data_IF_851282161114
#
_entry.id   IF_851282161114
#
_cell.length_a   1.000
_cell.length_b   1.000
_cell.length_c   1.000
_cell.angle_alpha   90.00
_cell.angle_beta   90.00
_cell.angle_gamma   90.00
#
_symmetry.space_group_name_H-M   'P 1'
#
loop_
_entity.id
_entity.type
_entity.pdbx_description
1 polymer ?
#
# COMPACT_ATOMS: atom_id res chain seq x y z
N UNK A 1 -1.84 14.18 14.16
CA UNK A 1 -3.57 14.28 14.34
C UNK A 1 -4.10 13.54 15.59
N UNK A 2 -4.98 14.27 15.87
CA UNK A 2 -5.36 13.88 17.51
C UNK A 2 -5.78 12.26 17.49
N UNK A 3 -5.88 11.11 16.39
CA UNK A 3 -5.85 10.04 16.52
C UNK A 3 -4.63 9.32 16.23
N UNK A 4 -3.51 9.87 16.51
CA UNK A 4 -2.25 9.05 16.57
C UNK A 4 -1.74 9.21 17.48
N UNK A 5 -1.97 9.10 18.86
CA UNK A 5 -1.64 8.56 20.27
C UNK A 5 -2.73 7.58 20.84
N UNK A 6 -3.62 7.82 20.09
CA UNK A 6 -4.94 6.59 20.21
C UNK A 6 -4.49 5.54 19.59
N UNK A 7 -4.36 5.57 17.92
CA UNK A 7 -3.62 4.46 17.15
C UNK A 7 -2.17 4.21 18.05
N UNK A 8 -1.37 4.66 18.56
CA UNK A 8 -0.46 3.83 19.09
C UNK A 8 -0.68 3.22 20.26
N UNK A 9 -1.52 3.38 20.92
CA UNK A 9 -1.71 2.83 22.09
C UNK A 9 -2.27 1.36 21.87
N UNK A 10 -3.35 1.29 20.70
CA UNK A 10 -3.87 0.02 20.31
C UNK A 10 -2.88 -0.28 19.48
N UNK A 11 -1.93 0.02 18.85
CA UNK A 11 -1.21 -1.43 18.40
C UNK A 11 -0.15 -2.13 19.07
N UNK A 12 0.00 -0.98 20.54
CA UNK A 12 0.76 -1.30 21.33
C UNK A 12 0.01 -2.67 22.09
N UNK A 13 -1.41 -2.42 22.54
CA UNK A 13 -2.35 -3.11 23.22
C UNK A 13 -2.11 -4.42 22.69
N UNK A 14 -2.64 -4.59 21.09
CA UNK A 14 -3.29 -5.87 20.91
C UNK A 14 -1.74 -6.52 19.81
N UNK A 15 -0.54 -5.90 19.91
CA UNK A 15 0.57 -6.13 19.76
C UNK A 15 1.90 -5.59 20.61
N UNK A 16 2.16 -6.32 21.99
CA UNK A 16 2.90 -5.40 23.25
C UNK A 16 4.09 -5.64 22.49
N UNK A 17 4.55 -6.28 21.52
CA UNK A 17 5.92 -6.41 21.00
C UNK A 17 6.15 -4.63 20.61
N UNK A 18 5.62 -4.08 19.98
CA UNK A 18 5.72 -3.00 19.94
C UNK A 18 5.59 -1.81 20.72
N UNK A 19 5.60 -2.20 22.43
CA UNK A 19 5.90 -0.85 23.41
C UNK A 19 7.04 -0.14 22.99
N UNK A 20 7.12 0.95 23.22
CA UNK A 20 8.00 2.13 22.96
C UNK A 20 8.64 1.94 21.75
N UNK A 21 8.21 1.32 20.42
CA UNK A 21 8.60 1.27 18.98
C UNK A 21 7.83 1.66 18.16
N UNK A 22 6.65 2.61 18.50
CA UNK A 22 5.91 3.68 17.95
C UNK A 22 6.13 4.54 17.61
N UNK A 23 6.80 5.58 16.23
CA UNK A 23 6.89 6.99 16.61
C UNK A 23 5.87 7.36 15.55
N UNK A 24 5.38 8.47 15.94
CA UNK A 24 4.53 9.56 15.05
C UNK A 24 5.64 10.33 14.71
N UNK A 25 5.41 10.59 13.33
CA UNK A 25 6.58 11.28 12.32
C UNK A 25 5.34 12.20 11.72
N UNK A 26 5.32 13.97 11.75
CA UNK A 26 4.39 14.56 11.11
C UNK A 26 5.40 15.46 10.08
N UNK A 27 5.00 15.70 8.89
CA UNK A 27 6.14 16.00 7.77
C UNK A 27 5.44 15.47 6.38
N UNK A 28 6.02 15.37 4.94
CA UNK A 28 6.01 15.20 3.76
C UNK A 28 6.14 13.50 3.91
N UNK A 29 5.45 13.17 3.39
CA UNK A 29 5.45 11.72 3.23
C UNK A 29 6.92 11.34 2.17
N UNK A 30 6.64 12.14 1.64
CA UNK A 30 8.26 11.96 0.47
C UNK A 30 9.69 11.68 1.36
N UNK A 31 9.85 12.20 2.58
CA UNK A 31 10.98 12.50 3.75
C UNK A 31 11.03 11.34 4.25
N UNK A 32 10.29 10.76 4.68
CA UNK A 32 9.95 9.06 5.53
C UNK A 32 10.82 8.08 5.04
N UNK A 33 12.29 7.55 5.99
CA UNK A 33 12.82 6.50 5.07
C UNK A 33 12.09 5.66 5.10
N UNK A 34 12.45 5.14 3.67
CA UNK A 34 11.95 3.90 3.51
C UNK A 34 12.74 2.58 3.02
N UNK A 35 12.91 1.51 3.51
CA UNK A 35 13.91 0.29 2.87
C UNK A 35 13.33 -0.78 2.43
N UNK A 36 14.03 -1.72 1.71
CA UNK A 36 13.41 -3.12 1.04
C UNK A 36 12.89 -3.92 2.14
N UNK A 37 13.22 -3.95 3.18
CA UNK A 37 13.02 -4.54 4.17
C UNK A 37 11.62 -4.30 4.99
N UNK A 38 11.09 -3.36 4.48
CA UNK A 38 9.70 -2.91 5.19
C UNK A 38 8.58 -3.16 5.15
N UNK A 39 7.35 -2.75 5.41
CA UNK A 39 6.12 -2.93 5.20
C UNK A 39 5.44 -1.80 5.42
N UNK A 40 5.13 -1.39 4.02
CA UNK A 40 4.66 0.33 3.85
C UNK A 40 3.09 -0.21 3.50
N UNK A 41 2.63 0.11 5.01
CA UNK A 41 0.78 0.46 5.09
C UNK A 41 0.40 1.39 5.01
N UNK A 42 -0.70 1.94 4.36
CA UNK A 42 -1.49 3.33 4.25
C UNK A 42 -3.16 2.60 4.28
N UNK A 43 -3.65 3.77 5.42
CA UNK A 43 -5.26 3.27 5.28
C UNK A 43 -5.76 5.07 5.42
N UNK A 44 -6.57 5.76 4.08
CA UNK A 44 -7.06 6.35 3.40
C UNK A 44 -6.03 6.86 2.06
N UNK A 45 -5.11 7.91 2.87
CA UNK A 45 -4.04 7.84 1.57
C UNK A 45 -4.82 8.89 0.32
N UNK A 46 -6.15 9.49 0.62
CA UNK A 46 -6.90 10.55 0.09
C UNK A 46 -5.87 11.15 -1.56
N UNK A 47 -6.85 11.50 -1.99
CA UNK A 47 -5.99 12.24 -3.50
C UNK A 47 -5.05 11.33 -4.15
N UNK A 48 -3.93 12.03 -4.45
CA UNK A 48 -2.51 11.40 -5.17
C UNK A 48 -1.58 10.65 -3.80
N UNK A 49 -2.28 10.37 -3.34
CA UNK A 49 -1.05 10.05 -2.08
C UNK A 49 -1.14 8.41 -1.80
N UNK A 50 -2.26 7.83 -2.06
CA UNK A 50 -2.12 6.61 -2.16
C UNK A 50 -1.04 5.76 -3.54
N UNK A 51 -0.38 7.30 -4.17
CA UNK A 51 -0.31 7.10 -5.86
C UNK A 51 1.77 7.01 -4.91
N UNK A 52 1.90 7.92 -4.17
CA UNK A 52 3.26 8.59 -3.42
C UNK A 52 3.62 7.09 -2.32
N UNK A 53 2.77 6.74 -1.72
CA UNK A 53 2.81 5.42 -1.07
C UNK A 53 3.20 4.38 -2.41
N UNK A 54 2.72 4.24 -2.89
CA UNK A 54 3.13 2.60 -4.00
C UNK A 54 4.36 3.07 -4.73
N UNK A 55 4.46 4.18 -5.15
CA UNK A 55 5.83 4.88 -6.02
C UNK A 55 7.24 4.96 -4.63
N UNK A 56 6.64 4.87 -3.41
CA UNK A 56 7.71 4.86 -2.77
C UNK A 56 8.01 3.57 -2.47
N UNK A 57 7.15 3.17 -2.26
CA UNK A 57 7.59 1.01 -2.24
C UNK A 57 8.12 0.24 -3.28
N UNK A 58 7.81 0.99 -4.41
CA UNK A 58 8.48 0.40 -5.78
C UNK A 58 9.95 0.82 -5.62
N UNK A 59 10.06 2.22 -5.57
CA UNK A 59 11.69 2.45 -5.24
C UNK A 59 12.51 1.94 -5.01
N UNK A 60 12.03 1.33 -3.69
CA UNK A 60 12.94 0.23 -2.86
C UNK A 60 12.62 -0.88 -2.74
N UNK A 61 11.91 -1.43 -3.47
CA UNK A 61 11.14 -2.94 -3.55
C UNK A 61 10.32 -3.27 -2.28
N UNK A 62 9.84 -2.24 -1.53
CA UNK A 62 9.34 -3.13 -0.27
C UNK A 62 7.80 -3.39 -0.94
N UNK A 63 7.54 -4.32 0.38
CA UNK A 63 6.07 -4.79 0.26
C UNK A 63 5.06 -3.61 1.00
N UNK A 64 3.92 -3.81 0.39
CA UNK A 64 2.78 -2.70 0.46
C UNK A 64 1.91 -3.36 0.63
N UNK A 65 0.72 -2.56 1.65
CA UNK A 65 -0.52 -2.16 1.87
C UNK A 65 -1.21 -1.19 1.51
N UNK A 66 -2.02 -1.18 1.02
CA UNK A 66 -3.36 0.44 0.53
C UNK A 66 -4.84 -0.02 0.98
N UNK A 67 -4.91 0.78 1.45
CA UNK A 67 -6.73 0.65 1.44
C UNK A 67 -6.83 2.00 0.72
N UNK A 68 -7.10 1.78 -0.54
CA UNK A 68 -7.75 3.36 -0.76
C UNK A 68 -8.90 4.38 -1.01
N UNK A 69 -8.95 5.10 -0.53
CA UNK A 69 -10.72 5.79 0.04
C UNK A 69 -11.05 6.91 -1.00
N UNK A 70 -10.25 7.96 -0.82
CA UNK A 70 -10.50 9.34 -1.76
C UNK A 70 -9.78 8.85 -2.99
N UNK A 71 -10.50 8.80 -4.72
CA UNK A 71 -9.95 8.64 -5.50
C UNK A 71 -10.08 10.14 -6.08
N UNK A 72 -8.83 10.61 -6.24
CA UNK A 72 -8.68 12.18 -7.06
C UNK A 72 -8.54 11.59 -8.57
N UNK A 73 -10.16 11.75 -9.48
CA UNK A 73 -10.53 11.05 -10.80
C UNK A 73 -9.90 11.92 -11.60
N UNK A 74 -9.50 13.26 -11.33
CA UNK A 74 -9.39 14.70 -12.19
C UNK A 74 -7.89 14.44 -12.39
N UNK A 75 -7.36 14.67 -14.04
CA UNK A 75 -6.30 13.89 -14.83
C UNK A 75 -5.83 12.62 -14.54
N UNK A 76 -6.03 11.93 -13.92
CA UNK A 76 -5.45 10.78 -13.72
C UNK A 76 -5.77 9.70 -14.92
N UNK A 77 -4.84 8.56 -15.87
CA UNK A 77 -5.12 7.92 -16.53
C UNK A 77 -5.78 6.23 -15.73
N UNK A 78 -7.19 6.46 -15.89
CA UNK A 78 -7.82 5.66 -15.88
C UNK A 78 -7.97 4.13 -17.08
N UNK A 79 -6.86 4.89 -17.71
CA UNK A 79 -6.86 3.35 -19.07
C UNK A 79 -8.09 2.87 -19.87
N UNK A 80 -8.83 4.00 -19.97
CA UNK A 80 -10.45 4.00 -20.50
C UNK A 80 -11.35 2.95 -19.75
N UNK A 81 -10.74 2.62 -18.75
CA UNK A 81 -11.65 1.46 -18.34
C UNK A 81 -13.02 2.42 -17.32
N UNK A 82 -13.50 3.20 -17.54
CA UNK A 82 -14.68 4.09 -17.32
C UNK A 82 -15.98 3.43 -17.80
N UNK A 83 -15.85 2.88 -19.17
CA UNK A 83 -16.73 2.61 -19.92
C UNK A 83 -17.67 0.72 -18.49
N UNK A 84 -16.95 0.57 -18.65
CA UNK A 84 -16.81 -0.95 -18.00
C UNK A 84 -16.95 -0.87 -16.08
N UNK A 85 -16.01 -0.22 -15.63
CA UNK A 85 -15.78 0.17 -14.10
C UNK A 85 -16.12 1.40 -13.85
N UNK A 86 -16.54 1.27 -12.59
CA UNK A 86 -16.63 2.93 -11.65
C UNK A 86 -15.16 3.55 -11.24
N UNK A 87 -15.20 4.85 -11.71
CA UNK A 87 -13.85 5.10 -11.68
C UNK A 87 -12.87 5.17 -10.42
N UNK A 88 -13.72 4.57 -9.65
CA UNK A 88 -12.84 4.60 -8.11
C UNK A 88 -12.05 3.36 -8.65
N UNK A 89 -12.99 2.11 -8.95
CA UNK A 89 -12.38 0.67 -8.83
C UNK A 89 -11.38 0.87 -10.21
N UNK A 90 -12.07 1.57 -11.59
CA UNK A 90 -11.04 1.90 -12.25
C UNK A 90 -9.70 2.29 -11.98
N UNK A 91 -8.99 3.28 -11.06
CA UNK A 91 -8.02 3.30 -10.08
C UNK A 91 -7.62 2.69 -9.51
N UNK A 92 -8.19 1.73 -8.80
CA UNK A 92 -7.40 0.69 -7.78
C UNK A 92 -6.91 -0.56 -9.08
N UNK A 93 -7.67 -0.60 -10.25
CA UNK A 93 -6.97 -1.81 -11.46
C UNK A 93 -6.12 -1.47 -11.45
N UNK A 94 -6.00 -0.19 -12.18
CA UNK A 94 -4.83 0.60 -12.80
C UNK A 94 -3.55 0.79 -11.51
N UNK A 95 -3.48 1.11 -10.63
CA UNK A 95 -2.70 1.37 -9.70
C UNK A 95 -1.89 -0.75 -9.54
N UNK A 96 -2.83 -1.75 -9.60
CA UNK A 96 -2.92 -3.15 -9.45
C UNK A 96 -2.43 -3.55 -10.28
N UNK A 97 -2.39 -3.12 -11.60
CA UNK A 97 -1.79 -3.37 -12.83
C UNK A 97 -0.40 -2.36 -12.89
N UNK A 98 -0.60 -1.77 -12.21
CA UNK A 98 1.26 -0.91 -12.52
C UNK A 98 2.18 -1.80 -11.49
N UNK A 99 1.34 -2.09 -10.34
CA UNK A 99 2.38 -2.92 -9.49
C UNK A 99 2.84 -4.44 -10.21
N UNK A 100 1.88 -4.79 -10.89
CA UNK A 100 1.88 -6.36 -11.51
C UNK A 100 3.76 -5.86 -12.20
N UNK A 101 3.36 -5.13 -13.60
CA UNK A 101 4.45 -4.67 -14.18
C UNK A 101 5.41 -4.33 -13.89
N UNK A 102 5.48 -3.61 -12.74
CA UNK A 102 6.82 -3.48 -12.03
C UNK A 102 7.30 -4.71 -11.56
N UNK A 103 6.63 -5.85 -11.32
CA UNK A 103 7.40 -7.10 -10.59
C UNK A 103 6.89 -7.49 -9.43
N UNK A 104 5.56 -6.74 -8.95
CA UNK A 104 5.02 -7.13 -7.66
C UNK A 104 3.77 -9.09 -8.13
N UNK A 105 4.05 -9.08 -7.12
CA UNK A 105 2.54 -10.10 -7.06
C UNK A 105 1.53 -9.55 -6.08
N UNK A 106 0.15 -9.27 -6.51
CA UNK A 106 -0.68 -8.32 -6.09
C UNK A 106 -1.61 -9.33 -5.66
N UNK A 107 -2.47 -8.57 -4.20
CA UNK A 107 -3.32 -9.67 -4.10
C UNK A 107 -4.39 -8.75 -4.17
N UNK A 108 -5.78 -8.55 -3.99
CA UNK A 108 -6.98 -7.54 -3.89
C UNK A 108 -7.79 -8.67 -3.03
N UNK A 109 -8.31 -7.83 -1.76
CA UNK A 109 -9.20 -8.86 -0.65
C UNK A 109 -10.68 -6.92 -0.78
N UNK A 110 -11.36 -7.65 0.06
CA UNK A 110 -12.32 -6.50 0.71
C UNK A 110 -12.33 -7.33 2.41
N UNK A 111 -12.08 -6.37 3.19
CA UNK A 111 -12.43 -6.03 4.55
C UNK A 111 -13.96 -5.71 4.70
N UNK A 112 -14.42 -6.04 5.81
CA UNK A 112 -15.67 -6.37 6.39
C UNK A 112 -16.35 -4.43 6.06
N UNK A 113 -17.57 -4.31 5.42
CA UNK A 113 -18.00 -2.99 5.20
C UNK A 113 -18.38 -2.24 6.72
N UNK A 114 -18.90 -2.85 7.61
CA UNK A 114 -18.69 -2.24 9.29
C UNK A 114 -17.95 -1.44 9.52
N UNK A 115 -16.32 -2.31 9.52
CA UNK A 115 -15.09 -1.27 9.85
C UNK A 115 -14.89 -0.13 8.86
N UNK A 116 -15.37 0.04 7.69
CA UNK A 116 -15.36 1.04 6.22
C UNK A 116 -16.08 0.75 5.44
N UNK A 117 -17.20 1.66 4.85
CA UNK A 117 -17.31 1.53 3.44
C UNK A 117 -16.33 1.70 2.28
N UNK A 118 -14.66 2.08 2.64
CA UNK A 118 -13.58 2.27 1.91
C UNK A 118 -13.01 1.19 2.11
N UNK A 119 -13.37 0.15 1.91
CA UNK A 119 -12.54 -1.48 2.45
C UNK A 119 -11.91 -2.54 1.22
N UNK A 120 -12.03 -1.86 0.43
CA UNK A 120 -10.84 -2.49 -0.97
C UNK A 120 -9.55 -1.87 -0.54
N UNK A 121 -8.68 -3.51 -0.15
CA UNK A 121 -7.47 -3.74 0.48
C UNK A 121 -6.60 -4.40 -1.03
N UNK A 122 -5.60 -3.51 -1.18
CA UNK A 122 -4.57 -3.71 -2.26
C UNK A 122 -3.11 -3.78 -1.66
N UNK A 123 -2.73 -5.62 -1.89
CA UNK A 123 -1.73 -6.04 -1.32
C UNK A 123 -0.81 -6.50 -2.45
N UNK A 124 1.23 -5.93 -2.17
CA UNK A 124 1.63 -6.35 -2.83
C UNK A 124 3.52 -6.77 -2.18
N UNK A 125 3.79 -7.79 -3.02
CA UNK A 125 5.02 -8.13 -2.50
C UNK A 125 5.77 -8.21 -3.79
N UNK A 126 7.36 -7.83 -3.80
CA UNK A 126 8.13 -8.15 -4.90
C UNK A 126 8.31 -9.60 -5.15
N UNK A 127 7.99 -9.31 -6.57
CA UNK A 127 8.85 -10.95 -7.18
C UNK A 127 9.91 -11.29 -6.64
N UNK A 128 10.64 -11.98 -5.93
CA UNK A 128 11.93 -12.06 -6.07
C UNK A 128 12.63 -13.20 -7.73
N UNK A 129 13.17 -12.25 -8.44
CA UNK A 129 14.08 -12.70 -9.31
C UNK A 129 14.73 -13.97 -8.65
N UNK A 130 14.25 -15.14 -8.76
CA UNK A 130 14.51 -16.57 -8.42
C UNK A 130 15.87 -16.61 -8.23
N UNK A 131 16.33 -16.52 -6.86
CA UNK A 131 17.46 -17.17 -6.04
C UNK A 131 18.06 -18.16 -7.29
N UNK A 132 19.24 -17.80 -8.30
CA UNK A 132 19.98 -18.83 -8.37
C UNK A 132 19.45 -20.23 -8.83
N UNK A 133 19.46 -20.93 -9.48
CA UNK A 133 19.68 -22.07 -9.98
C UNK A 133 20.57 -22.73 -8.91
N UNK A 134 20.07 -23.67 -7.69
CA UNK A 134 21.00 -24.50 -6.67
C UNK A 134 21.09 -25.24 -7.68
N UNK A 135 22.19 -25.56 -8.54
CA UNK A 135 22.70 -26.42 -9.04
C UNK A 135 23.77 -27.33 -8.09
N UNK A 136 23.32 -28.52 -8.07
CA UNK A 136 23.75 -29.57 -7.42
C UNK A 136 25.10 -29.26 -7.44
N UNK A 137 26.11 -28.86 -6.28
CA UNK A 137 27.53 -29.59 -6.77
C UNK A 137 27.99 -30.96 -6.88
N UNK A 138 28.50 -31.32 -7.95
CA UNK A 138 29.12 -31.98 -8.47
C UNK A 138 29.32 -33.25 -7.04
#
# INVERSE_FOLDING_TARGET
PESAALLAACLEEDWPRLNGRVKFIEGDLEEVPVHRDDLIVSVHACGGLTDVVLDRAQAVKARVAVLPCCHDLTGEDLAGLQGWLAGPLAMDVVRATRLRWKGYRVYTQEIPKDITPKNRLLLAEPIESSREERLPKP
#
